data_IF_513911277478
#
_entry.id   IF_513911277478
#
_cell.length_a   1.000
_cell.length_b   1.000
_cell.length_c   1.000
_cell.angle_alpha   90.00
_cell.angle_beta   90.00
_cell.angle_gamma   90.00
#
_symmetry.space_group_name_H-M   'P 1'
#
loop_
_entity.id
_entity.type
_entity.pdbx_description
1 polymer ?
#
# COMPACT_ATOMS: atom_id res chain seq x y z
N UNK A 1 -14.49 -19.46 17.90
CA UNK A 1 -15.63 -18.67 17.59
C UNK A 1 -15.35 -17.06 17.87
N UNK A 2 -14.74 -15.99 19.49
CA UNK A 2 -14.52 -14.99 19.44
C UNK A 2 -12.69 -14.75 18.56
N UNK A 3 -11.83 -15.85 18.94
CA UNK A 3 -10.59 -15.64 18.66
C UNK A 3 -10.24 -15.75 17.43
N UNK A 4 -11.37 -16.21 16.36
CA UNK A 4 -11.21 -16.06 15.20
C UNK A 4 -11.43 -15.04 14.56
N UNK A 5 -12.46 -13.98 15.20
CA UNK A 5 -12.47 -12.63 14.87
C UNK A 5 -11.76 -11.82 14.58
N UNK A 6 -10.79 -11.95 16.16
CA UNK A 6 -10.14 -11.64 16.16
C UNK A 6 -8.88 -11.46 15.43
N UNK A 7 -8.30 -12.45 15.25
CA UNK A 7 -7.63 -12.96 14.21
C UNK A 7 -7.88 -12.55 12.94
N UNK A 8 -8.68 -12.29 12.16
CA UNK A 8 -9.20 -11.84 10.84
C UNK A 8 -9.18 -10.13 10.95
N UNK A 9 -9.76 -9.44 11.91
CA UNK A 9 -9.58 -7.94 12.13
C UNK A 9 -7.80 -7.93 12.17
N UNK A 10 -7.42 -8.59 12.90
CA UNK A 10 -5.57 -8.49 12.91
C UNK A 10 -4.95 -8.67 11.89
N UNK A 11 -5.53 -9.56 10.46
CA UNK A 11 -5.02 -9.61 9.48
C UNK A 11 -5.14 -8.43 8.39
N UNK A 12 -6.44 -8.46 9.03
CA UNK A 12 -6.74 -7.51 7.66
C UNK A 12 -6.47 -5.56 7.88
N UNK A 13 -6.11 -5.81 9.51
CA UNK A 13 -5.57 -4.29 9.59
C UNK A 13 -3.80 -4.70 8.87
N UNK A 14 -2.85 -5.57 9.22
CA UNK A 14 -2.17 -5.93 9.39
C UNK A 14 -1.92 -5.50 6.97
N UNK A 15 -2.98 -6.33 6.69
CA UNK A 15 -2.85 -6.20 5.09
C UNK A 15 -2.80 -5.04 4.58
N UNK A 16 -3.75 -4.19 5.42
CA UNK A 16 -3.44 -2.25 5.40
C UNK A 16 -2.37 -1.51 5.60
N UNK A 17 -1.86 -1.77 6.69
CA UNK A 17 -0.83 -1.25 7.06
C UNK A 17 0.51 -1.68 5.75
N UNK A 18 0.82 -2.86 5.24
CA UNK A 18 1.84 -2.73 4.34
C UNK A 18 1.08 -2.64 3.05
N UNK A 19 0.08 -2.53 2.74
CA UNK A 19 -0.18 -1.79 1.52
C UNK A 19 -0.28 -0.50 1.93
N UNK A 20 -0.76 0.70 2.96
CA UNK A 20 0.11 1.56 3.33
C UNK A 20 1.35 1.99 3.04
N UNK A 21 1.78 1.21 3.73
CA UNK A 21 3.49 1.14 3.23
C UNK A 21 4.54 1.22 1.96
N UNK A 22 3.59 -0.14 0.97
CA UNK A 22 4.17 0.22 -0.44
C UNK A 22 4.02 1.46 -1.22
N UNK A 23 2.49 1.97 -0.72
CA UNK A 23 2.20 3.26 -1.57
C UNK A 23 3.00 4.52 -1.61
N UNK A 24 3.41 4.08 0.25
CA UNK A 24 4.20 5.67 0.44
C UNK A 24 5.48 5.27 -0.11
N UNK A 25 6.14 3.95 -0.06
CA UNK A 25 7.38 3.94 -1.16
C UNK A 25 7.58 3.94 -2.48
N UNK A 26 6.12 4.14 -3.19
CA UNK A 26 5.63 4.60 -4.49
C UNK A 26 6.10 6.14 -4.68
N UNK A 27 6.06 6.61 -3.84
CA UNK A 27 6.31 8.17 -3.22
C UNK A 27 7.78 8.26 -3.31
N UNK A 28 8.62 7.64 -2.86
CA UNK A 28 9.94 7.75 -2.58
C UNK A 28 10.73 7.04 -3.54
N UNK A 29 10.76 5.87 -4.49
CA UNK A 29 11.24 5.67 -5.62
C UNK A 29 11.13 7.06 -6.85
N UNK A 30 12.62 6.91 -7.34
CA UNK A 30 12.63 8.06 -8.26
C UNK A 30 12.32 7.60 -9.96
N UNK A 31 12.23 8.26 -10.67
CA UNK A 31 11.78 7.85 -12.34
C UNK A 31 11.79 7.11 -12.62
N UNK A 32 13.66 6.15 -12.76
CA UNK A 32 13.88 5.28 -13.40
C UNK A 32 13.05 3.93 -12.76
N UNK A 33 12.96 4.23 -11.74
CA UNK A 33 12.93 2.88 -10.23
C UNK A 33 11.60 2.58 -10.63
N UNK A 34 10.38 3.11 -11.27
CA UNK A 34 9.18 3.64 -11.35
C UNK A 34 9.01 2.78 -12.52
N UNK A 35 10.01 3.54 -13.59
CA UNK A 35 9.54 3.14 -14.98
C UNK A 35 10.12 1.16 -15.15
N UNK A 36 11.09 1.00 -14.33
CA UNK A 36 11.61 -0.78 -14.00
C UNK A 36 10.20 -1.34 -13.82
N UNK A 37 9.34 -0.97 -12.69
CA UNK A 37 8.00 -1.32 -12.34
C UNK A 37 6.85 -0.84 -13.20
N UNK A 38 7.11 -0.50 -15.17
CA UNK A 38 6.38 -0.27 -15.53
C UNK A 38 5.15 0.40 -15.24
N UNK A 39 5.62 1.60 -13.79
CA UNK A 39 4.95 2.42 -13.37
C UNK A 39 5.16 4.29 -13.68
N UNK A 40 4.22 5.06 -14.28
CA UNK A 40 4.37 6.48 -14.79
C UNK A 40 4.57 7.27 -13.44
N UNK A 41 5.23 8.34 -13.00
CA UNK A 41 4.95 9.23 -11.41
C UNK A 41 3.61 9.54 -11.25
N UNK A 42 2.73 9.67 -11.49
CA UNK A 42 1.61 10.11 -12.01
C UNK A 42 0.64 9.42 -11.30
N UNK A 43 1.04 8.12 -11.93
CA UNK A 43 0.08 6.80 -10.90
C UNK A 43 0.71 6.40 -9.48
N UNK A 44 2.11 6.68 -9.62
CA UNK A 44 3.06 6.78 -8.57
C UNK A 44 2.26 7.40 -7.21
N UNK A 45 1.90 8.87 -7.89
CA UNK A 45 1.50 9.80 -7.19
C UNK A 45 0.16 9.61 -6.81
N UNK A 46 -0.92 8.88 -7.81
CA UNK A 46 -2.11 8.75 -7.02
C UNK A 46 -2.74 7.48 -6.31
N UNK A 47 -1.66 6.41 -6.69
CA UNK A 47 -1.84 5.16 -5.74
C UNK A 47 -0.89 5.67 -4.26
N UNK A 48 -0.22 6.34 -4.18
CA UNK A 48 0.51 6.53 -2.71
C UNK A 48 -0.12 7.74 -1.94
N UNK A 49 -0.82 8.37 -2.75
CA UNK A 49 -1.52 9.64 -2.13
C UNK A 49 -3.16 8.85 -1.48
N UNK A 50 -3.56 7.88 -1.51
CA UNK A 50 -4.64 6.96 -1.37
C UNK A 50 -4.56 6.85 0.43
N UNK A 51 -5.59 7.01 0.80
CA UNK A 51 -5.83 7.07 2.16
C UNK A 51 -5.80 5.79 2.53
N UNK A 52 -5.33 5.55 3.75
CA UNK A 52 -5.05 4.14 4.64
C UNK A 52 -6.38 3.20 4.71
N UNK A 53 -7.77 3.49 4.33
CA UNK A 53 -8.91 2.88 4.16
C UNK A 53 -9.26 2.35 2.80
N UNK A 54 -8.42 2.63 1.94
CA UNK A 54 -8.71 2.37 0.59
C UNK A 54 -7.77 0.98 0.39
#
# INVERSE_FOLDING_TARGET
MLLDHLKRLHSAFWRQCQRHCSRRQLLRLDDHLLDDIGIDRIDAQREGRKPFWK
#
